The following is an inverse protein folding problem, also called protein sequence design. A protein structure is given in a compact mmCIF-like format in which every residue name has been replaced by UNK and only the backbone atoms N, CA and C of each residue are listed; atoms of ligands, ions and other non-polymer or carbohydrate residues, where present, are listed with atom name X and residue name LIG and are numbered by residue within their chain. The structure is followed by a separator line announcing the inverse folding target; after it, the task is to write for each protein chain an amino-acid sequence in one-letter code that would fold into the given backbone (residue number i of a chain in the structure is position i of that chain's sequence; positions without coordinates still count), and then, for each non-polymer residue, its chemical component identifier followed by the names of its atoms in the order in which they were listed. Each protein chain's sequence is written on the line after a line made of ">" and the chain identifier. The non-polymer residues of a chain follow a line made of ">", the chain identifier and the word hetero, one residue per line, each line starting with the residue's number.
data_IF_416909980586
#
_entry.id   IF_416909980586
#
_cell.length_a   1.000
_cell.length_b   1.000
_cell.length_c   1.000
_cell.angle_alpha   90.00
_cell.angle_beta   90.00
_cell.angle_gamma   90.00
#
_symmetry.space_group_name_H-M   'P 1'
#
loop_
_entity.id
_entity.type
_entity.pdbx_description
1 polymer ?
#
# COMPACT_ATOMS: atom_id res chain seq x y z
N UNK A 1 -6.02 21.39 2.34
CA UNK A 1 -6.52 20.30 2.47
C UNK A 1 -6.72 19.22 4.39
N UNK A 2 -7.55 19.23 4.55
CA UNK A 2 -7.49 19.09 6.62
C UNK A 2 -6.63 17.72 6.52
N UNK A 3 -5.62 18.20 7.71
CA UNK A 3 -4.86 17.45 8.06
C UNK A 3 -5.64 15.91 8.47
N UNK A 4 -5.48 14.36 8.10
CA UNK A 4 -5.99 13.77 8.82
C UNK A 4 -5.17 13.45 10.47
N UNK A 5 -5.90 13.50 11.23
CA UNK A 5 -5.94 13.60 12.59
C UNK A 5 -5.20 12.25 13.27
N UNK A 6 -3.79 12.18 13.65
CA UNK A 6 -2.93 10.85 14.12
C UNK A 6 -3.96 9.95 14.82
N UNK A 7 -4.36 9.79 15.73
CA UNK A 7 -5.95 9.33 15.96
C UNK A 7 -6.75 8.22 15.16
N UNK A 8 -7.12 8.76 13.86
CA UNK A 8 -7.93 8.03 13.14
C UNK A 8 -6.57 7.15 11.86
N UNK A 9 -5.62 6.91 12.51
CA UNK A 9 -4.51 6.53 11.31
C UNK A 9 -4.39 5.28 12.04
N UNK A 10 -4.94 4.92 12.80
CA UNK A 10 -4.46 3.62 13.63
C UNK A 10 -5.15 2.09 12.96
N UNK A 11 -6.10 2.65 12.11
CA UNK A 11 -6.85 1.00 11.56
C UNK A 11 -6.82 1.27 9.89
N UNK A 12 -7.15 0.18 9.27
CA UNK A 12 -8.06 0.03 7.82
C UNK A 12 -8.93 0.54 7.80
N UNK A 13 -10.26 0.43 8.74
CA UNK A 13 -11.43 0.73 8.97
C UNK A 13 -11.24 2.06 9.09
N UNK A 14 -10.71 2.83 10.30
CA UNK A 14 -10.79 4.09 10.68
C UNK A 14 -10.47 5.33 9.91
N UNK A 15 -9.43 4.74 8.51
CA UNK A 15 -8.84 5.56 7.61
C UNK A 15 -9.62 5.50 6.49
N UNK A 16 -10.37 4.21 6.29
CA UNK A 16 -11.70 3.97 4.82
C UNK A 16 -12.74 5.40 5.41
N UNK A 17 -13.30 4.82 6.83
CA UNK A 17 -14.39 5.95 7.42
C UNK A 17 -13.86 7.73 6.98
N UNK A 18 -13.07 7.94 7.91
CA UNK A 18 -12.09 9.08 6.95
C UNK A 18 -12.70 9.57 6.07
N UNK A 19 -12.03 8.63 4.64
CA UNK A 19 -12.40 8.58 3.44
C UNK A 19 -13.39 9.05 3.14
N UNK A 20 -14.49 8.19 3.16
CA UNK A 20 -15.93 8.10 3.28
C UNK A 20 -16.79 9.19 3.39
N UNK A 21 -16.33 10.16 4.72
CA UNK A 21 -16.89 11.29 5.15
C UNK A 21 -16.62 12.41 4.55
N UNK A 22 -15.48 12.34 4.48
CA UNK A 22 -14.57 13.78 3.17
C UNK A 22 -14.70 13.52 1.59
N UNK A 23 -14.93 12.57 0.87
CA UNK A 23 -14.68 12.43 -0.50
C UNK A 23 -15.67 11.60 -1.17
N UNK A 24 -16.68 12.40 -1.84
CA UNK A 24 -18.29 12.00 -1.98
C UNK A 24 -17.94 11.20 -3.77
N UNK A 25 -17.70 10.68 -4.64
CA UNK A 25 -17.16 10.23 -5.61
C UNK A 25 -16.03 8.78 -5.13
N UNK A 26 -16.59 7.85 -6.25
CA UNK A 26 -14.95 6.38 -6.44
C UNK A 26 -13.97 7.62 -6.65
N UNK A 27 -13.76 8.02 -7.28
CA UNK A 27 -12.68 8.56 -8.02
C UNK A 27 -11.79 9.53 -7.18
N UNK A 28 -12.53 9.99 -6.10
CA UNK A 28 -12.00 11.33 -5.38
C UNK A 28 -11.60 10.02 -3.88
N UNK A 29 -12.87 9.33 -3.86
CA UNK A 29 -12.13 8.37 -2.89
C UNK A 29 -10.52 7.46 -3.18
N UNK A 30 -10.30 6.97 -4.54
CA UNK A 30 -9.56 5.81 -4.79
C UNK A 30 -8.03 6.89 -4.98
N UNK A 31 -8.46 8.52 -5.02
CA UNK A 31 -7.34 9.38 -5.22
C UNK A 31 -7.20 9.38 -3.77
N UNK A 32 -8.06 9.70 -2.82
CA UNK A 32 -7.31 9.97 -1.23
C UNK A 32 -6.70 9.14 -0.72
N UNK A 33 -7.56 7.78 -1.15
CA UNK A 33 -6.53 6.62 -0.85
C UNK A 33 -5.31 6.15 -1.28
N UNK A 34 -5.09 6.63 -3.02
CA UNK A 34 -3.72 6.97 -3.32
C UNK A 34 -2.43 7.88 -2.28
N UNK A 35 -3.24 8.67 -1.67
CA UNK A 35 -2.51 9.81 -1.34
C UNK A 35 -2.39 9.94 0.49
N UNK A 36 -2.83 8.82 0.55
CA UNK A 36 -2.80 8.86 1.96
C UNK A 36 -1.51 7.70 1.93
N UNK A 37 -1.85 6.83 1.01
CA UNK A 37 -0.53 5.12 0.92
C UNK A 37 0.65 6.23 0.37
N UNK A 38 1.25 6.90 -0.38
CA UNK A 38 2.55 7.61 -0.73
C UNK A 38 2.56 8.73 0.05
N UNK A 39 1.76 9.31 0.86
CA UNK A 39 2.35 10.02 1.83
C UNK A 39 2.27 9.54 3.32
N UNK A 40 1.65 8.51 3.60
CA UNK A 40 2.07 8.05 5.43
C UNK A 40 2.90 6.96 5.24
N UNK A 41 3.09 6.10 3.90
CA UNK A 41 4.12 5.15 3.94
C UNK A 41 5.77 5.97 3.22
N UNK A 42 6.84 5.85 3.67
CA UNK A 42 7.96 6.25 3.20
C UNK A 42 8.50 4.63 2.59
N UNK A 43 9.25 4.86 1.61
CA UNK A 43 9.88 3.36 1.11
C UNK A 43 11.19 2.85 1.95
N UNK A 44 10.87 1.28 2.73
CA UNK A 44 11.71 1.46 3.84
C UNK A 44 12.56 0.51 2.44
N UNK A 45 14.12 1.59 2.90
CA UNK A 45 15.26 1.00 1.93
C UNK A 45 16.17 0.02 2.24
N UNK A 46 15.86 -0.74 3.85
CA UNK A 46 16.48 -1.35 4.22
C UNK A 46 16.02 -2.60 4.19
N UNK A 47 14.45 -2.79 4.27
CA UNK A 47 14.00 -3.81 4.06
C UNK A 47 13.77 -4.56 2.56
N UNK A 48 14.01 -3.48 1.97
CA UNK A 48 14.26 -3.77 0.55
C UNK A 48 15.95 -4.23 0.17
N UNK A 49 16.51 -3.61 0.64
CA UNK A 49 18.52 -4.22 0.65
C UNK A 49 18.35 -5.60 1.02
N UNK A 50 17.49 -6.07 2.29
CA UNK A 50 17.39 -7.40 2.51
C UNK A 50 17.18 -8.55 1.86
N UNK A 51 15.63 -8.36 0.81
CA UNK A 51 15.38 -8.79 0.28
C UNK A 51 15.93 -9.34 -1.22
N UNK A 52 16.85 -8.36 -1.77
CA UNK A 52 17.70 -8.61 -2.73
C UNK A 52 19.06 -8.99 -2.14
N UNK A 53 19.47 -9.17 -0.84
CA UNK A 53 20.31 -9.90 -0.41
C UNK A 53 20.24 -11.01 -0.55
N UNK A 54 19.03 -12.21 0.06
CA UNK A 54 18.62 -12.44 -0.22
C UNK A 54 17.33 -12.96 -0.65
N UNK A 55 17.07 -13.17 -1.78
CA UNK A 55 16.17 -12.93 -2.81
C UNK A 55 15.39 -14.50 -2.62
N UNK A 56 16.01 -15.71 -1.86
CA UNK A 56 15.22 -17.29 -2.05
C UNK A 56 14.65 -17.28 -0.81
N UNK A 57 15.22 -15.77 0.17
CA UNK A 57 14.15 -16.12 1.60
C UNK A 57 12.42 -15.92 1.33
N UNK A 58 12.01 -16.78 1.47
CA UNK A 58 10.92 -16.27 1.06
C UNK A 58 10.15 -15.93 2.76
N UNK A 59 9.54 -14.49 2.78
CA UNK A 59 9.15 -14.57 3.85
C UNK A 59 7.89 -14.93 3.70
N UNK A 60 7.19 -15.28 4.80
CA UNK A 60 5.89 -15.99 4.82
C UNK A 60 4.95 -14.71 5.92
N UNK A 61 5.45 -13.53 5.05
CA UNK A 61 4.63 -12.28 5.23
C UNK A 61 2.86 -12.57 4.94
N UNK A 62 1.86 -11.82 5.28
CA UNK A 62 0.37 -11.90 4.75
C UNK A 62 0.07 -10.64 4.72
N UNK A 63 -0.87 -10.36 3.64
CA UNK A 63 -1.20 -9.21 3.58
C UNK A 63 -1.42 -8.39 5.20
N UNK A 64 -1.98 -9.15 5.88
CA UNK A 64 -2.26 -8.82 7.35
C UNK A 64 -1.10 -8.01 7.86
N UNK A 65 0.35 -8.69 8.16
CA UNK A 65 1.12 -8.83 8.45
C UNK A 65 1.94 -7.35 8.20
N UNK A 66 1.53 -7.02 6.62
CA UNK A 66 2.44 -6.54 5.91
C UNK A 66 1.65 -5.31 6.15
N UNK A 67 0.08 -4.93 6.23
CA UNK A 67 -0.50 -3.88 6.67
C UNK A 67 0.01 -3.33 7.82
N UNK A 68 -0.14 -4.24 9.11
CA UNK A 68 0.28 -4.15 10.18
C UNK A 68 1.78 -3.14 10.47
N UNK A 69 2.75 -3.97 9.87
CA UNK A 69 4.14 -3.83 9.87
C UNK A 69 4.06 -2.22 9.05
N UNK A 70 3.11 -1.70 7.75
CA UNK A 70 3.47 0.06 7.02
C UNK A 70 2.56 1.04 8.37
N UNK A 71 1.70 0.78 9.43
CA UNK A 71 0.79 1.31 10.15
C UNK A 71 1.63 1.83 10.89
N UNK A 72 2.07 0.56 11.70
CA UNK A 72 3.06 1.24 12.60
C UNK A 72 4.37 1.87 12.77
N UNK A 73 5.34 1.01 11.22
CA UNK A 73 6.56 1.83 11.21
C UNK A 73 6.87 2.96 10.08
N UNK A 74 4.84 3.09 9.48
CA UNK A 74 5.46 3.86 8.65
C UNK A 74 6.05 3.75 7.08
N UNK A 75 6.46 2.08 7.06
CA UNK A 75 7.43 1.95 6.15
C UNK A 75 6.96 1.00 5.58
N UNK A 76 7.22 0.87 4.27
CA UNK A 76 7.11 -0.66 3.44
C UNK A 76 7.77 -1.04 2.02
N UNK A 77 7.53 -1.47 1.30
CA UNK A 77 8.36 -1.99 0.50
C UNK A 77 6.91 -2.03 -0.73
N UNK A 78 7.38 -2.12 -2.20
CA UNK A 78 5.91 -2.53 -2.98
C UNK A 78 4.95 -3.42 -2.54
N UNK A 79 4.99 -4.27 -1.84
CA UNK A 79 3.94 -5.25 -1.78
C UNK A 79 3.21 -4.50 -0.35
N UNK A 80 4.07 -4.46 0.67
CA UNK A 80 3.36 -3.35 1.79
C UNK A 80 2.12 -2.33 1.14
N UNK A 81 2.53 -1.27 0.36
CA UNK A 81 2.10 -0.27 -0.93
C UNK A 81 0.56 -0.84 -0.79
N UNK A 82 0.53 -2.22 -1.69
CA UNK A 82 -0.12 -2.62 -2.63
C UNK A 82 -1.52 -3.35 -1.38
N UNK A 83 -1.08 -3.69 -0.29
CA UNK A 83 -1.79 -4.78 0.97
C UNK A 83 -2.40 -3.28 1.27
N UNK A 84 -1.68 -2.21 1.76
CA UNK A 84 -2.39 -0.99 2.44
C UNK A 84 -3.40 -0.14 1.47
N UNK A 85 -2.90 -0.03 0.24
CA UNK A 85 -3.75 0.47 -0.82
C UNK A 85 -4.76 -0.29 -0.58
N UNK A 86 -5.00 -2.00 -1.07
CA UNK A 86 -6.02 -2.78 -1.23
C UNK A 86 -6.81 -2.83 -0.18
N UNK A 87 -6.42 -2.82 0.91
CA UNK A 87 -7.40 -2.77 1.88
C UNK A 87 -8.56 -1.44 2.29
N UNK A 88 -7.54 -0.29 2.09
CA UNK A 88 -8.54 0.55 2.15
C UNK A 88 -9.06 0.84 0.92
N UNK A 89 -9.02 0.47 0.15
CA UNK A 89 -9.94 0.53 -1.66
C UNK A 89 -11.11 -0.21 -0.94
N UNK A 90 -10.65 -1.21 -1.01
CA UNK A 90 -11.82 -2.73 -0.94
C UNK A 90 -12.94 -2.18 -0.07
N UNK A 91 -12.75 -1.99 1.26
CA UNK A 91 -13.12 -1.13 2.65
C UNK A 91 -14.19 -0.06 1.91
N UNK A 92 -14.07 0.34 0.99
CA UNK A 92 -14.50 1.89 0.09
C UNK A 92 -15.68 0.89 -0.83
N UNK A 93 -15.54 -0.10 -0.73
CA UNK A 93 -16.23 -0.93 -2.24
C UNK A 93 -15.76 -0.39 -3.83
N UNK A 94 -14.16 -0.38 -3.52
CA UNK A 94 -13.95 0.01 -4.74
C UNK A 94 -13.00 -1.01 -4.90
N UNK A 95 -13.43 -1.74 -5.62
CA UNK A 95 -12.81 -3.34 -6.45
C UNK A 95 -11.46 -3.35 -6.79
N UNK A 96 -10.72 -3.95 -6.04
CA UNK A 96 -8.91 -3.68 -6.13
C UNK A 96 -8.50 -5.06 -5.83
N UNK A 97 -7.35 -5.56 -6.82
CA UNK A 97 -6.68 -6.28 -6.65
C UNK A 97 -5.53 -6.10 -6.32
N UNK A 98 -4.24 -7.01 -5.83
CA UNK A 98 -3.27 -7.03 -5.60
C UNK A 98 -2.52 -7.74 -6.47
N UNK A 99 -1.48 -7.63 -7.23
CA UNK A 99 -1.23 -7.77 -8.84
C UNK A 99 -0.01 -8.22 -8.56
N UNK A 100 0.89 -9.43 -8.54
CA UNK A 100 2.52 -9.81 -8.58
C UNK A 100 2.97 -10.01 -9.77
N UNK A 101 4.32 -9.54 -9.85
CA UNK A 101 5.15 -9.89 -11.33
C UNK A 101 6.72 -9.11 -11.21
N UNK A 102 6.90 -8.50 -12.52
CA UNK A 102 8.03 -7.89 -12.28
C UNK A 102 7.77 -6.18 -13.50
N UNK A 103 8.40 -5.48 -12.94
CA UNK A 103 8.90 -4.20 -13.82
C UNK A 103 9.50 -4.23 -14.85
N UNK A 104 9.88 -3.21 -15.96
CA UNK A 104 10.27 -2.86 -17.05
C UNK A 104 10.44 -1.74 -16.67
N UNK A 105 12.43 -1.40 -16.43
CA UNK A 105 13.43 -0.41 -15.92
C UNK A 105 13.86 -0.02 -17.38
N UNK A 106 14.03 1.42 -17.93
CA UNK A 106 15.25 1.53 -18.85
C UNK A 106 14.83 0.43 -20.17
N UNK A 107 14.44 0.09 -20.28
CA UNK A 107 13.85 -0.77 -21.67
C UNK A 107 13.98 -2.76 -21.28
N UNK A 108 14.39 -3.09 -20.22
CA UNK A 108 14.50 -4.45 -19.69
C UNK A 108 13.76 -4.84 -18.34
N UNK A 109 13.19 -5.99 -18.64
CA UNK A 109 12.46 -6.31 -17.20
C UNK A 109 13.85 -6.11 -16.00
N UNK A 110 13.32 -6.44 -14.87
CA UNK A 110 13.96 -6.10 -13.89
C UNK A 110 14.15 -7.49 -12.88
N UNK A 111 15.14 -8.03 -12.38
CA UNK A 111 15.03 -9.36 -11.92
C UNK A 111 14.38 -9.37 -10.25
N UNK A 112 13.74 -7.95 -9.89
CA UNK A 112 13.45 -7.61 -8.88
C UNK A 112 11.84 -8.04 -9.27
N UNK A 113 11.32 -8.63 -8.44
CA UNK A 113 9.55 -8.65 -7.97
C UNK A 113 9.19 -7.50 -7.90
N UNK A 114 7.85 -7.10 -8.36
CA UNK A 114 6.89 -5.76 -7.44
C UNK A 114 5.52 -6.64 -7.42
N UNK A 115 4.98 -5.84 -6.90
CA UNK A 115 3.45 -5.66 -6.81
C UNK A 115 3.03 -4.59 -6.83
N UNK A 116 1.66 -4.35 -7.05
CA UNK A 116 1.19 -3.11 -7.53
C UNK A 116 -0.74 -3.20 -7.13
N UNK A 117 -1.08 -2.29 -7.32
CA UNK A 117 -2.95 -2.32 -7.57
C UNK A 117 -3.22 -2.33 -9.09
N UNK A 118 -4.52 -3.30 -8.52
CA UNK A 118 -5.15 -3.01 -10.65
C UNK A 118 -7.05 -2.32 -9.67
N UNK A 119 -7.56 -1.45 -9.84
CA UNK A 119 -8.30 -0.68 -9.32
C UNK A 119 -9.62 -0.57 -10.50
N UNK A 120 -10.89 -0.70 -10.10
CA UNK A 120 -11.98 -0.15 -11.09
C UNK A 120 -11.81 1.25 -10.78
#
# INVERSE_FOLDING_TARGET
>A
MSKIQDSSSKSIKSIAKFIALNFKTENDKIRAVFYFTASKISYDVEKYKNIILDPNKKSIETDEDRIQYSLINKKGVCANYAAVFSAIANELNIKTFIVEGYTKQFGKISNLSHAWCASK
#
